data_IF_296603266299
#
_entry.id   IF_296603266299
#
_cell.length_a   1.000
_cell.length_b   1.000
_cell.length_c   1.000
_cell.angle_alpha   90.00
_cell.angle_beta   90.00
_cell.angle_gamma   90.00
#
_symmetry.space_group_name_H-M   'P 1'
#
loop_
_entity.id
_entity.type
_entity.pdbx_description
1 polymer ?
#
# COMPACT_ATOMS: atom_id res chain seq x y z
N UNK A 1 20.72 -16.61 -9.89
CA UNK A 1 22.01 -16.66 -10.61
C UNK A 1 21.60 -17.37 -11.77
N UNK A 2 22.00 -16.75 -13.02
CA UNK A 2 21.76 -16.90 -14.53
C UNK A 2 22.11 -18.14 -14.27
N UNK A 3 20.82 -19.46 -14.83
CA UNK A 3 21.58 -20.47 -15.45
C UNK A 3 22.65 -21.06 -14.15
N UNK A 4 22.44 -20.89 -12.86
CA UNK A 4 23.44 -20.93 -11.77
C UNK A 4 24.95 -20.74 -11.74
N UNK A 5 25.12 -19.82 -12.77
CA UNK A 5 26.08 -19.21 -13.11
C UNK A 5 26.45 -18.38 -11.85
N UNK A 6 27.57 -18.23 -11.18
CA UNK A 6 27.82 -17.37 -9.72
C UNK A 6 27.80 -16.12 -9.78
N UNK A 7 29.10 -15.78 -11.13
CA UNK A 7 28.86 -14.83 -11.64
C UNK A 7 27.74 -14.02 -12.16
N UNK A 8 26.57 -14.58 -12.23
CA UNK A 8 25.56 -13.67 -12.53
C UNK A 8 24.53 -13.53 -11.38
N UNK A 9 24.71 -13.23 -10.30
CA UNK A 9 23.86 -12.90 -9.46
C UNK A 9 22.85 -11.68 -9.96
N UNK A 10 21.57 -12.37 -9.39
CA UNK A 10 20.14 -11.61 -9.71
C UNK A 10 19.15 -11.51 -8.26
N UNK A 11 18.62 -10.59 -7.94
CA UNK A 11 17.74 -10.76 -6.75
C UNK A 11 16.15 -10.74 -7.66
N UNK A 12 15.48 -11.80 -6.95
CA UNK A 12 14.34 -12.36 -7.93
C UNK A 12 13.34 -11.78 -6.95
N UNK A 13 13.15 -11.65 -5.63
CA UNK A 13 12.18 -11.03 -4.95
C UNK A 13 13.23 -10.78 -3.55
N UNK A 14 12.17 -10.26 -2.63
CA UNK A 14 11.99 -9.54 -0.79
C UNK A 14 11.56 -10.12 -0.36
N UNK A 15 11.55 -11.10 0.90
CA UNK A 15 10.43 -11.52 1.79
C UNK A 15 10.84 -10.57 3.08
N UNK A 16 9.56 -11.29 3.59
CA UNK A 16 9.35 -10.15 4.85
C UNK A 16 10.21 -10.80 6.07
N UNK A 17 10.27 -9.83 7.26
CA UNK A 17 11.10 -9.66 8.18
C UNK A 17 10.30 -9.54 9.71
N UNK A 18 10.45 -11.26 10.01
CA UNK A 18 9.51 -11.07 11.44
C UNK A 18 9.59 -9.95 12.77
N UNK A 19 10.94 -9.59 12.74
CA UNK A 19 11.26 -8.40 13.39
C UNK A 19 11.24 -7.13 13.17
N UNK A 20 10.23 -6.78 11.91
CA UNK A 20 9.46 -5.58 11.26
C UNK A 20 8.21 -6.13 10.85
N UNK A 21 6.94 -5.84 11.21
CA UNK A 21 6.06 -5.81 11.04
C UNK A 21 4.78 -5.29 9.71
N UNK A 22 4.37 -6.12 8.88
CA UNK A 22 4.18 -5.78 7.99
C UNK A 22 3.08 -4.38 7.44
N UNK A 23 3.20 -3.76 6.87
CA UNK A 23 1.84 -2.98 6.54
C UNK A 23 0.08 -3.62 6.57
N UNK A 24 0.36 -5.12 5.41
CA UNK A 24 -0.46 -5.51 5.45
C UNK A 24 -0.64 -7.04 6.57
N UNK A 25 -1.66 -6.98 7.48
CA UNK A 25 -1.74 -8.30 8.02
C UNK A 25 -3.15 -8.96 8.02
N UNK A 26 -3.68 -10.09 8.97
CA UNK A 26 -4.90 -10.40 8.96
C UNK A 26 -6.11 -9.69 9.11
N UNK A 27 -6.01 -8.57 10.20
CA UNK A 27 -6.61 -7.20 9.96
C UNK A 27 -7.38 -6.72 9.09
N UNK A 28 -6.17 -6.76 7.83
CA UNK A 28 -6.52 -5.47 6.97
C UNK A 28 -6.24 -6.21 5.44
N UNK A 29 -6.28 -7.73 5.43
CA UNK A 29 -5.99 -8.77 4.64
C UNK A 29 -6.56 -9.01 3.12
N UNK A 30 -7.00 -7.58 2.54
CA UNK A 30 -7.69 -7.29 1.63
C UNK A 30 -6.99 -5.87 0.43
N UNK A 31 -5.65 -5.58 1.34
CA UNK A 31 -5.47 -4.38 0.78
C UNK A 31 -4.05 -4.40 0.28
N UNK A 32 -3.65 -3.67 -0.78
CA UNK A 32 -2.59 -3.66 -1.45
C UNK A 32 -1.92 -2.75 -1.34
N UNK A 33 -0.84 -2.14 -0.37
CA UNK A 33 -0.35 -1.31 0.29
C UNK A 33 1.54 -0.98 -0.62
N UNK A 34 2.12 -0.10 -0.99
CA UNK A 34 3.35 0.43 -1.86
C UNK A 34 3.74 1.37 -0.64
N UNK A 35 4.49 1.44 0.19
CA UNK A 35 4.89 2.48 0.60
C UNK A 35 6.23 2.51 1.10
N UNK A 36 7.14 4.15 0.84
CA UNK A 36 8.60 4.57 0.87
C UNK A 36 8.95 4.47 2.01
N UNK A 37 10.22 4.59 2.43
CA UNK A 37 10.89 4.97 4.07
C UNK A 37 10.34 6.61 4.60
N UNK A 38 10.49 7.21 3.52
CA UNK A 38 10.20 8.76 3.34
C UNK A 38 8.54 8.72 3.46
N UNK A 39 7.69 7.87 3.56
CA UNK A 39 6.20 7.63 3.91
C UNK A 39 5.55 7.76 2.68
N UNK A 40 5.90 7.80 1.48
CA UNK A 40 5.02 8.30 0.34
C UNK A 40 4.29 6.62 0.10
N UNK A 41 3.14 7.06 -0.43
CA UNK A 41 1.80 5.47 -0.15
C UNK A 41 1.10 5.50 -1.23
N UNK A 42 1.18 4.25 -1.72
CA UNK A 42 -0.29 3.79 -2.73
C UNK A 42 -0.70 2.44 -1.97
N UNK A 43 -1.89 3.06 -1.80
CA UNK A 43 -2.65 2.09 -1.50
C UNK A 43 -4.00 1.60 -1.95
N UNK A 44 -4.50 0.40 -2.17
CA UNK A 44 -5.69 -0.59 -2.84
C UNK A 44 -6.43 -1.28 -1.70
N UNK A 45 -7.61 -0.71 -1.59
CA UNK A 45 -8.46 -1.83 -0.85
C UNK A 45 -9.42 -2.75 -1.80
N UNK A 46 -9.00 -4.02 -1.83
CA UNK A 46 -10.24 -4.56 -2.15
C UNK A 46 -11.25 -5.46 -1.55
N UNK A 47 -11.67 -4.91 -0.46
CA UNK A 47 -12.78 -5.58 0.65
C UNK A 47 -14.44 -5.23 -0.15
N UNK A 48 -14.74 -6.23 -0.78
CA UNK A 48 -16.41 -5.67 -1.07
C UNK A 48 -17.11 -4.64 -0.74
N UNK A 49 -17.55 -3.94 -1.82
CA UNK A 49 -18.43 -2.84 -1.42
C UNK A 49 -18.16 -1.51 -0.24
N UNK A 50 -17.01 -1.95 -0.26
CA UNK A 50 -14.99 -0.99 0.12
C UNK A 50 -14.44 -0.15 -0.24
N UNK A 51 -14.32 -0.65 -1.98
CA UNK A 51 -13.37 -0.64 -2.79
C UNK A 51 -12.73 1.18 -2.77
N UNK A 52 -11.69 1.25 -2.71
CA UNK A 52 -10.95 2.58 -2.63
C UNK A 52 -9.29 1.91 -3.36
N UNK A 53 -8.99 3.45 -4.01
CA UNK A 53 -7.37 3.76 -3.90
C UNK A 53 -7.37 5.17 -3.36
N UNK A 54 -5.87 5.28 -2.57
CA UNK A 54 -5.46 6.41 -2.25
C UNK A 54 -3.80 6.32 -2.75
N UNK A 55 -3.49 7.56 -3.57
CA UNK A 55 -2.03 8.30 -3.38
C UNK A 55 -1.58 8.89 -2.57
N UNK A 56 -0.88 9.38 -1.71
CA UNK A 56 -0.33 9.96 -1.22
C UNK A 56 1.11 10.53 -0.68
N UNK A 57 1.62 11.62 -0.90
CA UNK A 57 3.23 12.03 -0.68
C UNK A 57 3.33 12.87 0.86
N UNK A 58 3.88 12.29 1.82
CA UNK A 58 4.54 12.55 2.70
C UNK A 58 5.19 14.38 2.37
N UNK A 59 5.36 14.80 1.52
CA UNK A 59 6.22 16.33 1.16
C UNK A 59 4.64 16.93 0.61
N UNK A 60 4.42 17.94 1.45
CA UNK A 60 2.87 18.85 1.25
C UNK A 60 1.38 18.11 1.55
N UNK A 61 2.07 16.79 1.86
CA UNK A 61 1.05 15.99 2.65
C UNK A 61 0.00 15.84 1.51
N UNK A 62 0.03 15.69 0.40
CA UNK A 62 -0.62 15.87 -0.63
C UNK A 62 -1.60 14.21 -1.03
N UNK A 63 -3.18 14.62 -1.24
CA UNK A 63 -3.39 12.87 -0.89
C UNK A 63 -4.34 13.23 -2.14
N UNK A 64 -4.33 12.09 -3.35
CA UNK A 64 -5.70 11.36 -4.00
C UNK A 64 -6.36 10.03 -3.59
N UNK A 65 -7.42 10.47 -2.85
CA UNK A 65 -8.31 9.25 -2.69
C UNK A 65 -9.43 9.16 -3.73
N UNK A 66 -9.55 7.57 -3.86
CA UNK A 66 -10.89 7.45 -5.04
C UNK A 66 -11.53 5.99 -4.47
N UNK A 67 -13.25 6.33 -4.61
CA UNK A 67 -14.16 5.00 -4.35
C UNK A 67 -14.44 5.52 -3.21
N UNK A 68 -14.55 4.05 -2.14
CA UNK A 68 -15.17 4.16 -0.77
C UNK A 68 -13.83 4.76 -0.19
N UNK A 69 -14.90 6.51 0.56
CA UNK A 69 -13.49 7.41 1.30
C UNK A 69 -14.00 7.04 2.89
N UNK A 70 -12.42 6.40 3.08
CA UNK A 70 -12.66 6.37 4.73
C UNK A 70 -11.96 7.60 5.60
N UNK A 71 -12.06 7.50 7.00
CA UNK A 71 -11.70 8.58 7.81
C UNK A 71 -10.57 7.65 8.27
N UNK A 72 -9.98 8.43 9.63
CA UNK A 72 -8.67 7.32 10.42
C UNK A 72 -9.13 6.52 10.89
N UNK A 73 -10.16 5.75 11.34
CA UNK A 73 -10.93 4.88 12.11
C UNK A 73 -11.53 3.92 10.94
N UNK A 74 -11.59 4.50 9.71
CA UNK A 74 -11.86 3.29 9.01
C UNK A 74 -13.33 3.77 8.53
N UNK A 75 -14.16 4.26 9.07
CA UNK A 75 -15.58 4.55 8.47
C UNK A 75 -15.84 5.23 7.60
N UNK A 76 -17.05 4.44 6.79
CA UNK A 76 -17.31 5.39 5.73
C UNK A 76 -17.68 6.79 6.39
N UNK A 77 -17.33 7.87 4.78
CA UNK A 77 -16.89 9.15 4.78
C UNK A 77 -18.12 9.65 4.30
N UNK A 78 -17.25 9.01 2.77
CA UNK A 78 -17.76 9.48 1.14
C UNK A 78 -17.61 8.33 0.16
N UNK A 79 -18.19 8.90 -0.81
CA UNK A 79 -17.51 7.98 -1.82
C UNK A 79 -17.63 9.08 -2.83
N UNK A 80 -16.57 8.65 -4.02
CA UNK A 80 -16.20 9.27 -5.17
C UNK A 80 -14.90 9.73 -5.38
N UNK A 81 -14.10 10.64 -5.30
CA UNK A 81 -12.82 11.02 -5.42
C UNK A 81 -12.61 12.49 -4.73
N UNK A 82 -11.60 12.63 -4.11
CA UNK A 82 -11.38 13.71 -3.01
C UNK A 82 -9.52 14.06 -3.60
N UNK A 83 -9.03 15.53 -3.80
CA UNK A 83 -7.99 16.13 -3.71
C UNK A 83 -7.65 16.97 -2.56
N UNK A 84 -6.84 16.75 -1.65
CA UNK A 84 -6.43 17.40 -0.29
C UNK A 84 -4.55 17.74 -0.65
#
# INVERSE_FOLDING_TARGET
>A
FDGGDPDRPYIAYALHDSEHPDHVTSDNHTRNVWRTPANNKLRMEDKRQEEHIKLATEYGKTQLNMGHLVNSQREKRGAGFELR
#
